data_IF_446122616919
#
_entry.id   IF_446122616919
#
_cell.length_a   1.000
_cell.length_b   1.000
_cell.length_c   1.000
_cell.angle_alpha   90.00
_cell.angle_beta   90.00
_cell.angle_gamma   90.00
#
_symmetry.space_group_name_H-M   'P 1'
#
loop_
_entity.id
_entity.type
_entity.pdbx_description
1 polymer ?
#
# COMPACT_ATOMS: atom_id res chain seq x y z
N UNK A 1 16.99 -31.98 15.87
CA UNK A 1 18.44 -32.14 15.51
C UNK A 1 19.58 -30.99 14.79
N UNK A 2 20.33 -30.72 15.57
CA UNK A 2 21.00 -29.84 15.53
C UNK A 2 21.47 -30.45 13.94
N UNK A 3 21.12 -29.58 12.65
CA UNK A 3 21.69 -29.73 11.35
C UNK A 3 23.01 -29.44 11.69
N UNK A 4 24.02 -30.44 11.18
CA UNK A 4 25.24 -30.03 10.22
C UNK A 4 25.10 -29.64 9.20
N UNK A 5 26.25 -28.87 8.85
CA UNK A 5 26.20 -28.13 7.39
C UNK A 5 26.44 -29.81 6.41
N UNK A 6 26.51 -29.52 5.54
CA UNK A 6 26.33 -30.85 4.31
C UNK A 6 27.70 -30.91 4.02
N UNK A 7 28.97 -30.73 4.49
CA UNK A 7 30.37 -31.18 4.12
C UNK A 7 31.00 -32.02 5.41
N UNK A 8 29.95 -31.95 6.95
CA UNK A 8 30.06 -32.32 8.19
C UNK A 8 31.30 -31.84 8.77
N UNK A 9 31.41 -30.54 9.11
CA UNK A 9 32.79 -30.06 9.29
C UNK A 9 32.49 -29.27 10.41
N UNK A 10 31.09 -28.82 10.68
CA UNK A 10 30.61 -27.98 12.09
C UNK A 10 29.36 -28.02 11.60
N UNK A 11 28.71 -28.10 13.31
CA UNK A 11 26.95 -27.90 13.90
C UNK A 11 26.57 -26.15 13.51
N UNK A 12 25.38 -26.20 12.47
CA UNK A 12 24.72 -24.95 12.15
C UNK A 12 24.40 -24.53 13.52
N UNK A 13 23.94 -25.32 14.68
CA UNK A 13 23.60 -24.46 15.76
C UNK A 13 24.00 -25.41 16.98
N UNK A 14 24.55 -24.90 18.12
CA UNK A 14 24.82 -25.97 19.26
C UNK A 14 24.36 -25.20 20.72
N UNK A 15 24.41 -25.79 21.88
CA UNK A 15 24.33 -25.19 22.80
C UNK A 15 25.34 -25.32 23.46
N UNK A 16 25.91 -24.34 24.24
CA UNK A 16 27.60 -24.07 25.23
C UNK A 16 27.05 -23.45 26.19
N UNK A 17 27.24 -23.75 27.17
CA UNK A 17 26.77 -22.99 28.66
C UNK A 17 26.08 -21.88 28.55
N UNK A 18 24.46 -23.12 29.02
CA UNK A 18 23.28 -22.67 28.49
C UNK A 18 22.81 -21.65 27.56
N UNK A 19 23.86 -20.94 26.51
CA UNK A 19 23.44 -20.20 25.20
C UNK A 19 23.14 -20.90 24.39
N UNK A 20 21.86 -20.69 23.09
CA UNK A 20 22.17 -21.14 22.07
C UNK A 20 22.89 -20.52 20.92
N UNK A 21 23.56 -20.86 19.92
CA UNK A 21 24.56 -20.05 19.63
C UNK A 21 24.32 -20.70 17.91
N UNK A 22 25.03 -20.08 17.07
CA UNK A 22 24.66 -20.47 15.25
C UNK A 22 25.94 -19.85 14.66
N UNK A 23 26.24 -20.76 13.78
CA UNK A 23 27.84 -20.51 13.17
C UNK A 23 27.12 -19.78 12.08
N UNK A 24 28.37 -18.51 12.28
CA UNK A 24 28.19 -17.78 10.73
C UNK A 24 28.20 -17.92 9.54
N UNK A 25 28.50 -18.89 9.07
CA UNK A 25 28.01 -20.19 7.63
C UNK A 25 26.08 -20.04 7.08
N UNK A 26 25.46 -20.16 8.56
CA UNK A 26 23.91 -19.68 8.40
C UNK A 26 23.65 -18.77 8.82
N UNK A 27 24.36 -17.65 8.48
CA UNK A 27 24.38 -16.27 8.37
C UNK A 27 24.45 -15.52 7.52
N UNK A 28 24.29 -16.11 6.40
CA UNK A 28 24.56 -15.56 4.88
C UNK A 28 22.96 -15.06 4.13
N UNK A 29 23.29 -14.39 3.33
CA UNK A 29 22.20 -13.88 2.09
C UNK A 29 21.25 -14.87 1.93
N UNK A 30 21.97 -15.84 1.43
CA UNK A 30 21.65 -17.50 0.58
C UNK A 30 21.07 -18.33 1.91
N UNK A 31 21.51 -18.15 3.08
CA UNK A 31 21.26 -19.48 3.90
C UNK A 31 19.98 -18.66 4.99
N UNK A 32 19.68 -17.03 5.09
CA UNK A 32 18.74 -16.48 5.25
C UNK A 32 17.51 -16.48 4.72
N UNK A 33 17.61 -16.52 3.35
CA UNK A 33 16.97 -16.02 2.65
C UNK A 33 16.40 -17.83 2.41
N UNK A 34 16.90 -18.75 2.88
CA UNK A 34 16.62 -20.03 2.64
C UNK A 34 16.02 -20.62 3.73
N UNK A 35 16.56 -20.30 5.05
CA UNK A 35 16.47 -20.73 6.32
C UNK A 35 15.55 -19.81 7.22
N UNK A 36 15.48 -18.73 7.19
CA UNK A 36 15.01 -17.41 7.81
C UNK A 36 13.66 -17.42 7.63
N UNK A 37 13.01 -17.97 6.23
CA UNK A 37 11.89 -18.10 6.05
C UNK A 37 11.01 -19.44 5.97
N UNK A 38 12.04 -20.09 6.57
CA UNK A 38 11.27 -21.80 6.86
C UNK A 38 10.91 -22.00 8.48
N UNK A 39 11.46 -21.58 9.41
CA UNK A 39 11.46 -21.67 10.62
C UNK A 39 10.20 -20.57 11.07
N UNK A 40 10.40 -19.39 11.01
CA UNK A 40 8.94 -18.61 10.80
C UNK A 40 7.89 -18.74 9.99
N UNK A 41 7.91 -19.32 9.16
CA UNK A 41 7.03 -19.37 7.95
C UNK A 41 6.11 -20.90 8.15
N UNK A 42 6.45 -22.07 8.74
CA UNK A 42 6.18 -23.02 9.75
C UNK A 42 5.14 -22.65 10.58
N UNK A 43 5.25 -21.64 11.48
CA UNK A 43 4.83 -21.69 12.40
C UNK A 43 3.75 -20.90 12.16
N UNK A 44 3.97 -19.72 11.61
CA UNK A 44 2.90 -18.67 11.22
C UNK A 44 2.17 -19.66 9.81
N UNK A 45 2.60 -19.94 8.68
CA UNK A 45 1.94 -21.03 8.04
C UNK A 45 0.57 -22.30 8.65
N UNK A 46 0.96 -22.74 9.82
CA UNK A 46 0.12 -23.45 10.88
C UNK A 46 -0.98 -22.72 11.19
N UNK A 47 -0.91 -21.23 11.33
CA UNK A 47 -1.90 -20.38 12.30
C UNK A 47 -2.71 -19.52 11.10
N UNK A 48 -1.99 -19.53 10.06
CA UNK A 48 -2.79 -18.53 8.90
C UNK A 48 -3.30 -19.90 7.65
N UNK A 49 -3.20 -20.31 7.84
CA UNK A 49 -3.38 -21.83 6.90
C UNK A 49 -2.28 -21.67 5.74
N UNK A 50 -1.18 -22.63 5.54
CA UNK A 50 -0.04 -22.38 4.87
C UNK A 50 -0.26 -21.93 3.83
N UNK A 51 -0.53 -21.04 2.87
CA UNK A 51 -0.45 -20.97 1.78
C UNK A 51 0.63 -19.18 1.86
N UNK A 52 0.32 -18.39 2.49
CA UNK A 52 0.46 -16.91 2.88
C UNK A 52 1.97 -16.94 2.91
N UNK A 53 2.45 -17.86 3.62
CA UNK A 53 3.72 -18.28 4.30
C UNK A 53 5.05 -18.43 3.26
N UNK A 54 4.61 -19.12 2.14
CA UNK A 54 4.89 -19.42 1.10
C UNK A 54 5.14 -18.63 -0.07
N UNK A 55 4.17 -17.68 0.04
CA UNK A 55 3.97 -16.59 -1.06
C UNK A 55 5.56 -15.30 -0.67
N UNK A 56 5.68 -14.78 0.48
CA UNK A 56 6.60 -13.62 0.90
C UNK A 56 8.29 -14.67 0.69
N UNK A 57 8.70 -15.96 0.82
CA UNK A 57 9.56 -16.49 0.51
C UNK A 57 9.68 -16.51 -1.26
N UNK A 58 8.44 -16.67 -2.27
CA UNK A 58 8.79 -16.50 -3.56
C UNK A 58 9.14 -15.09 -3.91
N UNK A 59 8.64 -14.11 -3.09
CA UNK A 59 9.39 -12.54 -3.16
C UNK A 59 10.65 -12.23 -3.13
N UNK A 60 11.41 -13.01 -2.30
CA UNK A 60 12.42 -12.61 -1.78
C UNK A 60 13.42 -13.71 -2.83
N UNK A 61 12.88 -14.44 -3.67
CA UNK A 61 13.82 -15.27 -4.74
C UNK A 61 13.74 -14.31 -6.14
N UNK A 62 12.89 -13.62 -6.29
CA UNK A 62 12.83 -12.98 -7.25
C UNK A 62 14.25 -11.52 -7.17
N UNK A 63 14.99 -12.26 -8.21
CA UNK A 63 16.01 -11.49 -8.73
C UNK A 63 15.82 -9.95 -8.79
N UNK A 64 16.13 -9.09 -8.25
CA UNK A 64 16.30 -7.54 -8.77
C UNK A 64 16.46 -7.49 -9.92
N UNK A 65 15.51 -6.87 -10.73
CA UNK A 65 16.06 -6.22 -12.00
C UNK A 65 14.87 -4.88 -12.34
N UNK A 66 15.73 -3.95 -12.76
CA UNK A 66 14.91 -2.72 -13.06
C UNK A 66 13.23 -2.79 -14.44
N UNK A 67 13.60 -3.87 -14.77
CA UNK A 67 12.55 -3.90 -16.00
C UNK A 67 11.63 -4.52 -15.61
N UNK A 68 11.47 -5.26 -14.18
CA UNK A 68 9.99 -6.46 -14.06
C UNK A 68 9.02 -5.71 -14.12
N UNK A 69 8.91 -4.12 -13.84
CA UNK A 69 7.69 -3.67 -13.77
C UNK A 69 6.68 -3.75 -14.88
N UNK A 70 7.75 -3.78 -15.82
CA UNK A 70 6.99 -3.46 -17.49
C UNK A 70 7.20 -4.76 -18.31
N UNK A 71 7.66 -5.69 -17.24
CA UNK A 71 6.93 -7.25 -17.68
C UNK A 71 6.06 -7.92 -18.23
N UNK A 72 5.66 -8.51 -19.30
CA UNK A 72 4.09 -9.25 -18.93
C UNK A 72 3.82 -9.97 -17.99
N UNK A 73 4.87 -10.82 -17.09
CA UNK A 73 4.74 -11.83 -16.12
C UNK A 73 4.00 -10.50 -15.00
N UNK A 74 4.24 -9.53 -14.84
CA UNK A 74 3.99 -8.40 -13.72
C UNK A 74 3.09 -7.54 -14.12
N UNK A 75 2.27 -8.19 -14.52
CA UNK A 75 1.14 -7.02 -15.23
C UNK A 75 0.01 -6.93 -14.19
N UNK A 76 -0.15 -8.48 -13.83
CA UNK A 76 -1.49 -9.01 -12.99
C UNK A 76 -1.05 -8.25 -11.12
N UNK A 77 -2.38 -7.69 -10.84
CA UNK A 77 -2.34 -6.71 -9.31
C UNK A 77 -1.38 -7.96 -8.20
N UNK A 78 -1.37 -9.10 -7.94
CA UNK A 78 -1.00 -10.05 -7.15
C UNK A 78 0.76 -10.11 -7.62
N UNK A 79 0.80 -10.86 -8.53
CA UNK A 79 2.34 -11.06 -9.29
C UNK A 79 3.22 -9.23 -9.24
N UNK A 80 2.42 -8.41 -9.49
CA UNK A 80 3.27 -7.10 -9.53
C UNK A 80 3.22 -7.04 -7.98
N UNK A 81 2.91 -6.81 -6.92
CA UNK A 81 2.73 -7.10 -5.52
C UNK A 81 3.36 -7.87 -5.21
N UNK A 82 4.34 -8.88 -5.62
CA UNK A 82 5.40 -9.57 -5.03
C UNK A 82 6.50 -8.90 -5.40
N UNK A 83 6.72 -7.99 -6.15
CA UNK A 83 8.19 -6.94 -6.42
C UNK A 83 8.24 -5.80 -5.36
N UNK A 84 7.08 -5.02 -4.64
CA UNK A 84 7.16 -4.44 -4.09
C UNK A 84 7.84 -5.75 -2.19
N UNK A 85 6.88 -7.03 -2.53
CA UNK A 85 7.46 -7.93 -1.02
C UNK A 85 8.80 -7.98 -1.23
N UNK A 86 9.79 -8.11 -2.29
CA UNK A 86 10.91 -8.70 -2.60
C UNK A 86 11.70 -7.72 -2.32
N UNK A 87 11.20 -6.25 -2.54
CA UNK A 87 12.45 -5.42 -2.26
C UNK A 87 12.53 -4.45 -0.79
N UNK A 88 11.23 -4.83 0.01
CA UNK A 88 11.16 -4.32 1.22
C UNK A 88 11.96 -6.16 1.71
N UNK A 89 11.58 -7.31 1.72
CA UNK A 89 12.35 -8.04 2.14
C UNK A 89 13.74 -8.15 2.19
N UNK A 90 14.35 -7.86 1.13
CA UNK A 90 15.62 -7.65 0.79
C UNK A 90 15.91 -6.22 1.74
N UNK A 91 15.28 -5.78 2.25
CA UNK A 91 15.87 -4.60 2.35
C UNK A 91 16.13 -4.73 3.78
N UNK A 92 15.18 -5.40 4.53
CA UNK A 92 15.32 -6.27 5.64
C UNK A 92 16.30 -7.41 6.00
N UNK A 93 16.46 -7.90 4.83
CA UNK A 93 17.73 -9.29 4.87
C UNK A 93 19.06 -8.12 4.89
N UNK A 94 18.99 -6.95 3.84
CA UNK A 94 20.40 -6.41 4.12
C UNK A 94 20.66 -5.69 5.41
N UNK A 95 19.50 -4.87 6.17
CA UNK A 95 20.00 -4.39 7.28
C UNK A 95 20.46 -5.40 8.47
N UNK A 96 19.15 -6.35 8.32
CA UNK A 96 20.03 -7.63 9.42
C UNK A 96 21.26 -8.22 9.83
N UNK A 97 21.72 -8.11 8.09
CA UNK A 97 23.20 -9.21 8.56
C UNK A 97 24.19 -7.83 8.78
N UNK A 98 23.99 -6.56 8.38
CA UNK A 98 24.60 -5.60 9.06
C UNK A 98 24.94 -4.89 10.25
N UNK A 99 23.59 -5.75 10.65
CA UNK A 99 23.29 -5.33 12.32
C UNK A 99 24.21 -6.77 12.89
N UNK A 100 23.99 -8.11 12.15
CA UNK A 100 24.49 -9.13 12.70
C UNK A 100 25.78 -9.00 12.98
N UNK A 101 26.53 -8.34 11.58
CA UNK A 101 28.29 -8.28 11.79
C UNK A 101 28.62 -7.37 13.18
N UNK A 102 27.79 -6.31 13.24
CA UNK A 102 28.26 -5.78 14.58
C UNK A 102 28.05 -6.06 16.35
N UNK A 103 27.86 -7.42 16.25
CA UNK A 103 27.90 -8.36 16.90
C UNK A 103 28.84 -8.96 17.22
N UNK A 104 29.05 -9.49 18.56
CA UNK A 104 30.60 -10.37 19.29
C UNK A 104 30.37 -11.62 18.49
N UNK A 105 31.37 -12.66 17.98
CA UNK A 105 31.26 -13.68 17.78
C UNK A 105 32.20 -14.49 19.02
N UNK A 106 31.49 -15.73 19.92
CA UNK A 106 32.18 -16.78 20.33
C UNK A 106 32.85 -17.57 19.75
N UNK A 107 34.04 -18.21 20.62
CA UNK A 107 35.04 -19.17 19.51
C UNK A 107 34.32 -19.45 18.60
N UNK A 108 35.48 -20.09 17.59
CA UNK A 108 35.13 -20.58 16.01
C UNK A 108 33.97 -20.39 15.14
N UNK A 109 33.21 -19.03 15.71
CA UNK A 109 33.02 -18.08 14.51
C UNK A 109 31.25 -18.08 14.93
N UNK A 110 31.10 -18.85 16.00
CA UNK A 110 29.15 -18.55 16.70
C UNK A 110 28.91 -17.69 16.69
N UNK A 111 27.56 -17.07 16.78
CA UNK A 111 27.07 -15.75 17.23
C UNK A 111 25.87 -16.40 18.35
N UNK A 112 25.50 -15.37 19.40
CA UNK A 112 24.25 -16.02 20.57
C UNK A 112 23.25 -15.76 18.93
N UNK A 113 22.66 -16.65 19.15
CA UNK A 113 21.21 -17.29 18.39
C UNK A 113 20.05 -16.35 18.95
N UNK A 114 19.94 -15.70 20.19
CA UNK A 114 19.17 -14.95 20.81
C UNK A 114 19.10 -13.23 20.32
N UNK A 115 20.66 -12.97 20.62
CA UNK A 115 20.95 -11.74 19.79
C UNK A 115 20.78 -11.48 18.75
N UNK A 116 21.31 -12.21 17.73
CA UNK A 116 20.49 -12.44 16.23
C UNK A 116 19.19 -12.40 15.97
N UNK A 117 18.74 -13.04 16.72
CA UNK A 117 16.89 -12.77 16.14
C UNK A 117 16.36 -11.30 16.83
N UNK A 118 16.99 -11.47 17.76
CA UNK A 118 16.87 -9.71 18.53
C UNK A 118 16.93 -8.60 17.65
N UNK A 119 18.10 -8.81 16.88
CA UNK A 119 18.31 -7.62 15.80
C UNK A 119 17.47 -8.16 14.45
N UNK A 120 17.27 -8.93 14.71
CA UNK A 120 16.35 -9.28 13.04
C UNK A 120 14.71 -8.39 13.32
N UNK A 121 14.35 -9.40 14.55
CA UNK A 121 12.95 -8.26 14.88
C UNK A 121 12.96 -7.06 15.00
N UNK A 122 13.72 -6.08 16.03
CA UNK A 122 13.78 -4.67 16.03
C UNK A 122 13.95 -4.41 14.42
N UNK A 123 14.77 -5.01 13.00
CA UNK A 123 14.80 -3.87 12.09
C UNK A 123 13.21 -4.59 11.26
N UNK A 124 12.41 -5.79 11.72
CA UNK A 124 11.69 -6.16 11.14
C UNK A 124 10.51 -5.07 11.34
N UNK A 125 10.20 -4.92 13.06
CA UNK A 125 9.36 -4.05 13.85
C UNK A 125 9.62 -2.59 13.42
N UNK A 126 10.83 -1.95 12.79
CA UNK A 126 10.80 -0.71 12.61
C UNK A 126 10.84 -0.55 10.76
N UNK A 127 11.13 -1.56 9.81
CA UNK A 127 10.32 -1.39 8.53
C UNK A 127 8.97 -2.04 8.26
N UNK A 128 8.27 -2.01 9.28
CA UNK A 128 6.82 -2.70 9.52
C UNK A 128 6.46 -1.40 9.97
N UNK A 129 6.28 -0.08 11.17
CA UNK A 129 6.32 1.22 11.40
C UNK A 129 6.56 1.71 10.52
N UNK A 130 7.62 1.91 9.67
CA UNK A 130 7.59 2.84 8.02
C UNK A 130 6.61 2.32 6.90
N UNK A 131 6.17 1.17 6.95
CA UNK A 131 5.39 0.31 5.68
C UNK A 131 4.10 1.05 6.17
N UNK A 132 3.30 1.39 7.41
CA UNK A 132 2.13 0.96 8.15
C UNK A 132 2.57 3.00 8.24
N UNK A 133 3.20 3.52 8.65
CA UNK A 133 3.43 4.95 8.75
C UNK A 133 3.22 5.90 7.30
N UNK A 134 3.78 5.21 6.12
CA UNK A 134 3.78 5.80 4.98
C UNK A 134 2.48 5.91 4.15
N UNK A 135 1.28 5.03 4.54
CA UNK A 135 0.40 5.26 4.19
C UNK A 135 -0.68 6.23 4.52
N UNK A 136 -0.14 7.01 5.49
CA UNK A 136 -0.63 8.66 5.51
C UNK A 136 0.19 9.65 4.88
N UNK A 137 0.88 9.25 4.33
CA UNK A 137 2.05 10.17 3.66
C UNK A 137 1.90 9.79 1.78
N UNK A 138 0.36 9.09 1.53
CA UNK A 138 0.39 8.48 -0.10
C UNK A 138 -0.39 9.42 -0.53
N UNK A 139 -0.61 9.49 -1.62
CA UNK A 139 -1.54 9.85 -2.48
C UNK A 139 -2.70 9.19 -2.06
N UNK A 140 -4.18 9.90 -2.48
CA UNK A 140 -5.11 9.04 -1.73
C UNK A 140 -5.80 8.35 -2.64
N UNK A 141 -4.98 8.70 -4.13
CA UNK A 141 -5.70 8.29 -5.36
C UNK A 141 -4.99 7.94 -6.60
N UNK A 142 -4.78 6.74 -7.03
CA UNK A 142 -4.02 5.52 -8.30
C UNK A 142 -3.27 5.69 -7.61
N UNK A 143 -2.21 5.14 -6.05
CA UNK A 143 -0.95 4.97 -5.85
C UNK A 143 -0.18 4.21 -7.04
N UNK A 144 0.84 4.59 -6.59
CA UNK A 144 2.29 3.96 -7.77
C UNK A 144 3.07 3.59 -6.60
N UNK A 145 4.12 2.53 -6.77
CA UNK A 145 5.11 2.04 -5.94
C UNK A 145 6.28 3.21 -5.97
N UNK A 146 6.34 4.33 -6.89
CA UNK A 146 7.14 5.28 -6.57
C UNK A 146 6.75 6.34 -5.72
N UNK A 147 5.86 6.18 -5.47
CA UNK A 147 5.05 7.18 -4.53
C UNK A 147 4.67 6.28 -3.22
N UNK A 148 4.58 5.10 -2.99
CA UNK A 148 4.74 4.58 -1.51
C UNK A 148 6.73 4.80 -1.25
N UNK A 149 7.28 4.86 -2.39
CA UNK A 149 8.56 4.67 -1.35
C UNK A 149 8.60 6.22 -1.08
N UNK A 150 8.27 7.16 -1.80
CA UNK A 150 8.53 8.65 -1.32
C UNK A 150 7.65 8.69 -0.43
N UNK A 151 6.79 8.15 -0.12
CA UNK A 151 6.09 8.32 1.52
C UNK A 151 7.00 7.24 2.83
N UNK A 152 7.06 6.60 2.64
CA UNK A 152 7.77 5.52 3.49
C UNK A 152 8.97 6.28 3.67
N UNK A 153 10.12 6.98 2.57
CA UNK A 153 11.29 7.81 3.06
C UNK A 153 10.89 9.01 3.97
N UNK A 154 9.86 9.45 3.78
CA UNK A 154 9.38 11.21 4.04
C UNK A 154 8.76 10.42 5.66
N UNK A 155 7.83 9.67 5.45
CA UNK A 155 7.37 9.09 7.32
C UNK A 155 8.20 8.40 8.32
N UNK A 156 9.19 8.11 7.59
CA UNK A 156 10.53 7.55 8.63
C UNK A 156 11.70 8.96 8.77
N UNK A 157 11.67 9.81 7.49
CA UNK A 157 12.48 11.01 8.35
C UNK A 157 12.19 12.16 8.84
N UNK A 158 10.40 12.04 9.10
CA UNK A 158 9.79 13.22 9.98
C UNK A 158 9.89 12.49 11.30
N UNK A 159 9.87 11.06 11.82
CA UNK A 159 9.59 10.66 13.15
C UNK A 159 11.69 10.46 13.93
N UNK A 160 12.45 10.05 12.50
CA UNK A 160 14.16 9.93 12.89
C UNK A 160 14.90 10.31 11.61
N UNK A 161 14.52 11.45 12.60
CA UNK A 161 15.45 12.70 11.37
C UNK A 161 17.08 12.19 11.01
N UNK A 162 17.70 11.47 12.20
CA UNK A 162 19.19 10.82 11.95
C UNK A 162 19.10 9.63 12.04
N UNK A 163 19.26 8.96 10.73
CA UNK A 163 19.76 7.70 10.53
C UNK A 163 20.91 7.07 9.99
N UNK A 164 21.80 7.78 10.82
CA UNK A 164 22.87 7.78 10.43
C UNK A 164 23.82 5.80 10.50
N UNK A 165 22.84 5.33 11.68
CA UNK A 165 23.54 4.20 12.47
C UNK A 165 23.47 3.31 11.46
N UNK A 166 21.97 2.84 10.85
CA UNK A 166 21.74 1.62 10.24
C UNK A 166 21.54 2.01 8.77
N UNK A 167 21.34 3.44 8.62
CA UNK A 167 21.27 3.58 7.16
C UNK A 167 19.81 3.07 6.28
N UNK A 168 18.86 3.13 7.19
CA UNK A 168 17.37 2.61 6.75
C UNK A 168 17.34 3.10 5.41
N UNK A 169 17.07 4.07 5.02
CA UNK A 169 16.39 4.79 3.85
C UNK A 169 17.42 4.82 2.98
N UNK A 170 18.80 4.97 3.14
CA UNK A 170 20.17 4.74 1.84
C UNK A 170 19.44 2.95 1.57
N UNK A 171 19.04 2.23 2.22
CA UNK A 171 19.25 0.83 1.50
C UNK A 171 17.69 0.77 1.23
N UNK A 172 16.65 1.31 1.51
CA UNK A 172 15.47 0.78 1.12
C UNK A 172 15.43 1.59 -0.23
N UNK A 173 16.11 2.98 -0.22
CA UNK A 173 15.81 3.60 -1.82
C UNK A 173 17.07 2.45 -2.65
N UNK A 174 18.17 2.19 -2.17
CA UNK A 174 19.46 1.16 -3.16
C UNK A 174 18.07 0.04 -3.35
N UNK A 175 17.54 -0.47 -2.58
CA UNK A 175 16.97 -2.01 -2.85
C UNK A 175 15.56 -1.67 -3.75
N UNK A 176 15.32 -1.14 -3.54
CA UNK A 176 13.76 -0.76 -4.33
C UNK A 176 14.02 -0.14 -5.91
N UNK A 177 15.22 0.73 -5.80
CA UNK A 177 15.60 1.33 -7.48
C UNK A 177 16.44 0.25 -8.59
N UNK A 178 16.76 -1.27 -7.24
CA UNK A 178 16.60 -2.55 -8.20
C UNK A 178 16.14 -2.99 -8.66
N UNK A 179 14.94 -2.83 -8.42
CA UNK A 179 13.62 -3.47 -9.10
C UNK A 179 13.05 -2.05 -9.57
N UNK A 180 13.62 -1.33 -10.12
CA UNK A 180 12.91 -0.10 -10.90
C UNK A 180 12.32 0.51 -10.04
N UNK A 181 12.04 0.45 -9.08
CA UNK A 181 10.76 1.33 -8.25
C UNK A 181 11.55 2.82 -7.53
N UNK A 182 11.92 3.61 -8.17
CA UNK A 182 12.03 5.18 -7.54
C UNK A 182 11.15 6.04 -7.47
N UNK A 183 11.36 6.90 -6.64
CA UNK A 183 10.15 8.30 -6.17
C UNK A 183 10.28 9.36 -6.88
N UNK A 184 9.64 9.97 -7.15
CA UNK A 184 9.14 10.56 -8.30
C UNK A 184 10.04 12.00 -8.35
N UNK A 185 11.13 12.06 -9.21
CA UNK A 185 11.76 13.40 -9.10
C UNK A 185 11.27 14.37 -9.09
N UNK A 186 9.84 14.90 -9.58
CA UNK A 186 9.70 16.28 -10.10
C UNK A 186 8.83 16.41 -8.44
N UNK A 187 8.56 16.10 -7.62
CA UNK A 187 7.71 15.77 -6.29
C UNK A 187 8.76 15.50 -5.07
N UNK A 188 9.51 15.26 -5.25
CA UNK A 188 10.48 14.85 -4.57
C UNK A 188 11.75 15.21 -4.06
N UNK A 189 13.04 15.52 -2.73
CA UNK A 189 14.06 16.13 -2.46
C UNK A 189 14.97 14.98 -2.98
N UNK A 190 16.42 15.18 -2.78
CA UNK A 190 17.34 14.32 -3.28
C UNK A 190 17.22 13.12 -2.48
N UNK A 191 17.17 13.47 -1.54
CA UNK A 191 16.70 12.45 -0.93
C UNK A 191 15.64 10.85 -0.75
N UNK A 192 14.82 11.40 -2.01
CA UNK A 192 13.22 10.98 -2.02
C UNK A 192 12.42 11.31 -1.25
N UNK A 193 12.66 11.99 -0.24
CA UNK A 193 11.80 12.56 0.69
C UNK A 193 10.18 13.47 -0.28
N UNK A 194 9.21 13.36 0.02
CA UNK A 194 8.37 14.48 -0.31
C UNK A 194 8.94 15.90 -0.08
N UNK A 195 8.39 16.66 -1.15
CA UNK A 195 8.93 18.07 -1.30
C UNK A 195 8.16 18.72 -0.13
N UNK A 196 8.43 19.37 0.79
CA UNK A 196 7.64 20.38 1.46
C UNK A 196 6.74 20.96 1.02
N UNK A 197 5.77 21.70 2.01
CA UNK A 197 5.18 22.98 1.18
C UNK A 197 5.53 23.31 1.82
N UNK A 198 6.15 24.57 0.20
CA UNK A 198 7.16 25.46 0.88
C UNK A 198 6.43 27.29 1.26
N UNK A 199 6.58 27.39 2.04
CA UNK A 199 6.42 28.70 2.90
C UNK A 199 5.87 29.50 2.07
N UNK A 200 6.51 29.78 0.84
CA UNK A 200 6.41 30.96 -0.33
C UNK A 200 5.03 31.00 -0.97
N UNK A 201 4.40 29.78 -0.87
CA UNK A 201 2.82 29.73 -1.37
C UNK A 201 2.28 29.99 -0.69
N UNK A 202 1.22 31.31 -1.06
CA UNK A 202 0.41 32.33 -0.14
C UNK A 202 -0.76 31.57 0.28
N UNK A 203 -0.30 30.93 1.63
CA UNK A 203 -1.43 29.78 1.89
C UNK A 203 -2.04 31.12 3.08
N UNK A 204 -3.49 30.97 3.12
CA UNK A 204 -4.00 32.23 4.43
C UNK A 204 -4.69 30.55 5.00
N UNK A 205 -4.52 31.03 6.49
CA UNK A 205 -4.39 30.77 8.02
C UNK A 205 -5.56 31.41 8.72
N UNK A 206 -6.04 32.62 8.55
CA UNK A 206 -6.06 33.86 8.76
C UNK A 206 -7.68 33.23 9.23
N UNK A 207 -8.49 32.63 8.12
CA UNK A 207 -9.94 32.02 8.28
C UNK A 207 -9.75 30.84 8.58
N UNK A 208 -9.17 30.23 9.54
CA UNK A 208 -8.88 28.72 9.77
C UNK A 208 -8.72 28.50 11.37
N UNK A 209 -9.79 27.72 11.55
CA UNK A 209 -9.18 27.44 13.05
C UNK A 209 -9.09 25.82 13.01
N UNK A 210 -7.49 26.17 13.49
CA UNK A 210 -6.88 24.74 13.89
C UNK A 210 -7.35 23.79 14.63
N UNK A 211 -8.60 24.18 15.66
CA UNK A 211 -8.62 22.60 16.45
C UNK A 211 -9.68 22.30 16.06
N UNK A 212 -10.70 22.56 14.82
CA UNK A 212 -11.82 22.59 14.12
C UNK A 212 -10.90 21.68 12.93
N UNK A 213 -10.15 22.00 12.32
CA UNK A 213 -9.18 21.45 11.67
C UNK A 213 -8.90 19.92 12.25
N UNK A 214 -8.73 19.51 13.24
CA UNK A 214 -8.45 18.15 13.92
C UNK A 214 -9.22 17.13 13.77
N UNK A 215 -10.78 17.28 13.25
CA UNK A 215 -11.74 16.52 13.74
C UNK A 215 -12.59 16.90 12.39
N UNK A 216 -12.80 18.11 12.17
CA UNK A 216 -14.15 18.43 11.21
C UNK A 216 -13.94 18.99 9.62
N UNK A 217 -14.14 17.74 8.71
CA UNK A 217 -14.10 18.07 7.83
C UNK A 217 -14.37 19.38 6.60
N UNK A 218 -15.51 19.64 7.12
CA UNK A 218 -16.00 21.03 6.80
C UNK A 218 -14.74 22.29 6.56
N UNK A 219 -14.29 22.60 8.12
CA UNK A 219 -13.41 23.09 8.48
C UNK A 219 -12.00 22.80 7.19
N UNK A 220 -12.17 21.73 7.58
CA UNK A 220 -10.80 21.74 5.88
C UNK A 220 -11.35 21.66 4.90
N UNK A 221 -12.40 21.67 4.35
CA UNK A 221 -12.82 21.72 3.10
C UNK A 221 -12.73 23.54 2.84
N UNK A 222 -13.17 24.13 3.96
CA UNK A 222 -12.97 25.62 4.18
C UNK A 222 -11.32 25.84 3.67
N UNK A 223 -11.03 25.24 4.77
CA UNK A 223 -8.95 25.28 4.22
C UNK A 223 -8.63 25.24 2.99
N UNK A 224 -9.33 24.47 2.25
CA UNK A 224 -8.79 23.62 0.88
C UNK A 224 -9.57 24.50 -0.16
N UNK A 225 -10.45 25.43 -0.36
CA UNK A 225 -11.43 26.26 -0.91
C UNK A 225 -10.37 27.31 -0.85
N UNK A 226 -10.48 28.05 0.29
CA UNK A 226 -9.70 29.43 0.45
C UNK A 226 -8.46 29.42 -0.37
N UNK A 227 -7.58 28.73 -0.26
CA UNK A 227 -6.37 27.74 -1.05
C UNK A 227 -6.02 27.01 -2.08
N UNK A 228 -7.54 26.90 -2.50
CA UNK A 228 -7.52 26.39 -3.55
C UNK A 228 -6.22 26.66 -4.91
N UNK A 229 -6.25 27.86 -5.40
CA UNK A 229 -5.13 28.24 -6.21
C UNK A 229 -3.93 27.58 -5.66
N UNK A 230 -3.54 28.11 -4.51
CA UNK A 230 -1.89 27.62 -3.93
C UNK A 230 -1.88 25.46 -3.91
N UNK A 231 -2.56 25.58 -3.85
CA UNK A 231 -3.23 23.70 -4.25
C UNK A 231 -3.49 23.37 -5.30
N UNK A 232 -3.43 23.99 -6.19
CA UNK A 232 -3.79 23.82 -7.57
C UNK A 232 -5.29 22.79 -7.44
N UNK A 233 -6.21 22.96 -6.64
CA UNK A 233 -7.42 22.22 -7.21
C UNK A 233 -8.33 22.93 -7.89
N UNK A 234 -8.60 22.22 -8.81
CA UNK A 234 -9.57 23.02 -10.27
C UNK A 234 -11.04 23.45 -9.52
N UNK A 235 -11.47 24.79 -10.04
CA UNK A 235 -12.79 25.54 -9.65
C UNK A 235 -13.83 25.06 -9.64
N UNK A 236 -13.69 24.54 -11.44
CA UNK A 236 -14.61 23.08 -11.72
C UNK A 236 -15.21 22.11 -10.87
N UNK A 237 -13.60 21.51 -9.99
CA UNK A 237 -14.06 20.01 -9.48
C UNK A 237 -15.46 20.16 -8.28
N UNK A 238 -16.04 19.57 -7.95
CA UNK A 238 -16.37 19.64 -6.82
C UNK A 238 -15.47 18.28 -6.14
N UNK A 239 -14.79 19.25 -5.04
CA UNK A 239 -14.05 19.07 -4.06
C UNK A 239 -14.58 18.42 -2.58
N UNK A 240 -14.60 17.06 -1.83
CA UNK A 240 -14.56 16.68 -1.11
C UNK A 240 -13.27 15.96 -0.04
N UNK A 241 -14.16 16.54 1.06
CA UNK A 241 -13.11 16.08 2.12
C UNK A 241 -13.31 14.52 2.40
N UNK A 242 -12.91 13.53 2.40
CA UNK A 242 -13.13 12.38 2.45
C UNK A 242 -12.54 11.63 4.08
N UNK A 243 -11.29 12.38 4.83
CA UNK A 243 -10.95 11.76 6.12
C UNK A 243 -9.78 13.17 6.61
N UNK A 244 -10.54 12.96 8.01
CA UNK A 244 -9.54 13.64 8.46
C UNK A 244 -9.20 13.05 9.98
N UNK A 245 -8.03 12.89 9.87
CA UNK A 245 -7.33 11.57 11.23
C UNK A 245 -5.90 12.42 11.80
N UNK A 246 -6.22 12.68 13.48
CA UNK A 246 -5.45 13.32 14.25
C UNK A 246 -4.16 12.11 14.37
N UNK A 247 -3.09 12.35 14.28
CA UNK A 247 -2.08 11.07 14.17
C UNK A 247 -0.56 11.59 15.43
N UNK A 248 -0.74 11.04 16.37
CA UNK A 248 0.72 10.96 17.63
C UNK A 248 1.74 9.93 17.28
N UNK A 249 2.63 9.68 16.75
CA UNK A 249 3.62 8.95 17.04
C UNK A 249 5.15 9.10 17.52
N UNK A 250 5.47 8.35 18.30
CA UNK A 250 6.72 8.10 19.12
C UNK A 250 7.65 7.52 18.17
N UNK A 251 9.33 8.36 18.27
CA UNK A 251 10.22 8.12 17.17
C UNK A 251 11.15 7.55 18.78
N UNK A 252 11.52 6.44 17.82
CA UNK A 252 12.70 5.66 18.81
C UNK A 252 13.21 6.49 19.96
N UNK A 253 13.95 8.07 19.89
CA UNK A 253 14.60 8.42 20.73
C UNK A 253 13.20 9.19 21.39
N UNK A 254 11.73 8.88 21.72
CA UNK A 254 11.14 9.43 22.62
C UNK A 254 10.23 10.60 21.72
N UNK A 255 10.80 10.78 20.82
CA UNK A 255 10.25 12.16 19.82
C UNK A 255 8.94 11.97 19.91
N UNK A 256 7.97 13.06 20.31
CA UNK A 256 6.72 12.71 20.01
C UNK A 256 6.42 13.90 18.51
N UNK A 257 5.70 13.41 17.58
CA UNK A 257 5.17 13.50 16.41
C UNK A 257 3.46 13.69 16.17
N UNK A 258 3.21 14.93 16.59
CA UNK A 258 1.49 15.08 16.26
C UNK A 258 1.14 15.54 14.97
N UNK A 259 0.54 15.22 14.03
CA UNK A 259 -0.22 16.00 12.89
C UNK A 259 -1.83 15.43 12.64
N UNK A 260 -2.27 15.94 11.42
CA UNK A 260 -3.11 15.61 11.04
C UNK A 260 -3.33 15.59 9.64
N UNK A 261 -3.57 14.59 9.28
CA UNK A 261 -3.78 14.11 8.08
C UNK A 261 -5.25 13.97 7.92
N UNK A 262 -5.05 15.02 6.51
CA UNK A 262 -6.63 14.96 5.75
C UNK A 262 -6.51 14.64 4.28
N UNK A 263 -7.55 13.97 3.64
CA UNK A 263 -7.54 13.55 2.29
C UNK A 263 -8.88 13.96 1.74
N UNK A 264 -8.63 14.77 0.64
CA UNK A 264 -9.53 15.33 -0.45
C UNK A 264 -9.67 14.60 -1.66
N UNK A 265 -10.84 14.45 -2.62
CA UNK A 265 -11.04 14.07 -3.45
C UNK A 265 -11.83 14.76 -4.54
N UNK A 266 -11.48 15.42 -5.52
CA UNK A 266 -11.85 15.95 -6.49
C UNK A 266 -12.47 15.80 -7.47
N UNK A 267 -13.99 15.78 -8.27
CA UNK A 267 -14.22 14.97 -9.47
C UNK A 267 -15.05 15.80 -10.20
N UNK A 268 -14.63 16.17 -11.70
CA UNK A 268 -15.49 16.83 -12.82
C UNK A 268 -15.89 15.73 -13.48
N UNK A 269 -17.54 16.21 -14.64
CA UNK A 269 -17.60 15.47 -15.33
C UNK A 269 -17.72 16.77 -16.80
N UNK A 270 -16.86 15.58 -17.16
CA UNK A 270 -16.50 16.58 -18.56
C UNK A 270 -17.10 15.74 -19.73
N UNK A 271 -17.10 16.61 -20.93
CA UNK A 271 -16.75 15.36 -22.68
C UNK A 271 -15.51 15.60 -22.97
N UNK A 272 -14.89 14.62 -23.68
CA UNK A 272 -13.75 14.26 -24.26
C UNK A 272 -13.29 15.64 -25.09
N UNK A 273 -14.12 16.20 -25.56
CA UNK A 273 -13.40 17.22 -25.89
C UNK A 273 -13.27 18.60 -25.43
N UNK A 274 -13.17 18.65 -23.51
CA UNK A 274 -13.01 19.06 -22.75
C UNK A 274 -11.79 18.49 -22.22
N UNK A 275 -10.99 17.20 -22.50
CA UNK A 275 -9.61 17.01 -21.81
C UNK A 275 -8.53 18.02 -22.04
N UNK A 276 -8.27 18.23 -22.97
CA UNK A 276 -7.09 19.00 -23.67
C UNK A 276 -7.12 20.21 -22.23
N UNK A 277 -8.21 20.89 -21.94
CA UNK A 277 -7.92 22.46 -21.27
C UNK A 277 -8.35 22.12 -19.78
N UNK A 278 -9.01 20.81 -19.29
CA UNK A 278 -9.14 20.44 -17.74
C UNK A 278 -8.34 19.75 -17.41
N UNK A 279 -7.64 18.52 -18.03
CA UNK A 279 -6.66 17.52 -17.49
C UNK A 279 -5.03 17.76 -18.20
N UNK A 280 -4.75 18.64 -19.34
CA UNK A 280 -4.05 18.33 -19.84
C UNK A 280 -3.22 17.28 -20.86
N UNK A 281 -4.73 16.62 -21.63
CA UNK A 281 -4.93 15.52 -22.09
C UNK A 281 -4.80 15.80 -23.71
N UNK A 282 -3.32 15.87 -24.31
CA UNK A 282 -3.64 15.79 -26.23
C UNK A 282 -2.15 15.33 -26.74
N UNK A 283 -2.58 14.21 -27.34
CA UNK A 283 -3.92 13.76 -28.00
C UNK A 283 -4.89 13.05 -27.01
N UNK A 284 -6.18 13.03 -27.82
CA UNK A 284 -7.32 12.15 -26.73
C UNK A 284 -6.70 10.48 -26.77
N UNK A 285 -7.33 9.78 -25.71
CA UNK A 285 -7.05 8.29 -25.71
C UNK A 285 -7.92 7.75 -26.61
N UNK A 286 -7.28 6.56 -27.67
CA UNK A 286 -7.86 5.45 -28.07
C UNK A 286 -9.46 5.07 -27.42
N UNK A 287 -10.45 5.29 -28.21
CA UNK A 287 -12.03 5.13 -27.67
C UNK A 287 -12.47 6.61 -27.01
N UNK A 288 -12.19 7.60 -27.32
CA UNK A 288 -13.00 8.74 -26.38
C UNK A 288 -12.76 10.14 -27.70
N UNK A 289 -13.80 10.07 -27.71
CA UNK A 289 -14.41 10.88 -29.33
C UNK A 289 -14.70 12.03 -27.97
N UNK A 290 -15.30 13.28 -29.06
CA UNK A 290 -15.22 14.39 -28.57
C UNK A 290 -16.81 14.52 -27.45
N UNK A 291 -17.91 13.92 -27.53
CA UNK A 291 -18.81 13.47 -27.19
C UNK A 291 -18.96 12.15 -25.80
N UNK A 292 -17.86 11.53 -26.08
CA UNK A 292 -17.77 10.57 -24.69
C UNK A 292 -17.99 11.45 -23.40
N UNK A 293 -18.75 11.39 -22.91
CA UNK A 293 -18.65 11.79 -21.10
C UNK A 293 -17.71 10.56 -20.05
N UNK A 294 -16.78 11.46 -19.65
CA UNK A 294 -15.87 11.21 -18.62
C UNK A 294 -16.04 11.84 -17.37
N UNK A 295 -15.60 10.95 -16.12
CA UNK A 295 -15.40 11.47 -14.87
C UNK A 295 -14.02 11.74 -14.64
N UNK A 296 -13.28 12.89 -14.30
CA UNK A 296 -11.82 12.99 -14.30
C UNK A 296 -11.91 13.18 -12.92
N UNK A 297 -10.76 13.13 -11.91
CA UNK A 297 -10.26 12.71 -10.59
C UNK A 297 -9.09 13.56 -10.57
N UNK A 298 -9.36 14.03 -9.67
CA UNK A 298 -7.92 14.88 -8.80
C UNK A 298 -8.35 14.51 -7.26
N UNK A 299 -7.09 14.34 -6.60
CA UNK A 299 -6.93 13.99 -5.10
C UNK A 299 -5.61 14.76 -4.40
N UNK A 300 -5.95 14.98 -3.10
CA UNK A 300 -4.50 14.86 -2.16
C UNK A 300 -4.55 14.65 -0.74
N UNK A 301 -3.81 14.11 -0.12
CA UNK A 301 -3.08 14.16 1.25
C UNK A 301 -2.45 15.60 1.90
N UNK A 302 -3.06 16.11 2.71
CA UNK A 302 -3.12 16.98 3.20
C UNK A 302 -2.40 16.64 4.61
N UNK A 303 -0.97 17.23 5.13
CA UNK A 303 -0.31 16.85 6.47
C UNK A 303 0.30 17.73 6.92
N UNK A 304 -0.76 18.57 8.24
CA UNK A 304 -0.63 19.08 8.90
C UNK A 304 -0.08 19.20 10.26
N UNK A 305 1.34 20.05 10.74
CA UNK A 305 1.38 19.96 11.98
C UNK A 305 0.81 20.14 13.31
N UNK A 306 1.95 19.97 14.05
CA UNK A 306 1.10 20.64 15.98
C UNK A 306 0.41 21.65 15.63
N UNK A 307 0.95 22.84 15.18
CA UNK A 307 0.46 23.97 15.41
C UNK A 307 -0.56 24.13 13.66
N UNK A 308 -1.13 23.11 13.30
CA UNK A 308 -2.12 23.69 12.15
C UNK A 308 -1.64 24.08 10.46
N UNK A 309 -0.45 24.03 10.73
CA UNK A 309 0.88 24.62 8.82
C UNK A 309 0.68 23.49 8.38
N UNK A 310 0.78 23.81 7.56
CA UNK A 310 0.79 22.82 6.00
C UNK A 310 2.11 21.91 5.99
N UNK A 311 2.28 20.94 6.05
CA UNK A 311 3.43 20.25 5.66
C UNK A 311 3.79 20.11 4.41
N UNK A 312 3.04 19.07 4.40
CA UNK A 312 2.97 18.40 2.83
C UNK A 312 1.54 18.70 1.82
N UNK A 313 1.69 18.66 0.67
CA UNK A 313 0.67 18.73 -0.01
C UNK A 313 0.79 17.20 -0.97
N UNK A 314 0.72 16.44 -0.71
CA UNK A 314 1.11 14.93 -1.85
C UNK A 314 -0.51 14.38 -2.77
N UNK A 315 -0.65 15.48 -3.89
CA UNK A 315 -1.17 15.67 -5.04
C UNK A 315 -1.34 14.22 -5.93
N UNK A 316 -2.36 14.32 -6.71
CA UNK A 316 -3.01 13.64 -7.82
C UNK A 316 -3.72 14.74 -8.58
N UNK A 317 -2.72 16.01 -8.72
CA UNK A 317 -3.50 16.63 -9.59
C UNK A 317 -4.77 16.80 -10.81
N UNK A 318 -5.86 17.28 -11.12
CA UNK A 318 -6.66 16.79 -12.20
C UNK A 318 -6.21 17.11 -13.53
N UNK A 319 -5.13 18.40 -13.71
CA UNK A 319 -4.44 18.75 -14.48
C UNK A 319 -2.85 17.89 -15.13
N UNK A 320 -3.23 16.75 -14.42
CA UNK A 320 -1.54 16.01 -14.28
C UNK A 320 -1.82 15.19 -15.76
N UNK A 321 -1.88 15.15 -16.87
CA UNK A 321 -2.09 15.07 -18.02
C UNK A 321 -1.36 13.83 -18.71
N UNK A 322 -0.13 13.80 -17.88
CA UNK A 322 0.33 12.74 -17.99
C UNK A 322 -0.27 10.98 -17.47
N UNK A 323 -0.48 11.11 -15.92
CA UNK A 323 -1.08 10.34 -14.96
C UNK A 323 -2.45 10.35 -15.46
N UNK A 324 -3.44 11.24 -15.96
CA UNK A 324 -4.82 11.38 -16.33
C UNK A 324 -4.88 10.30 -17.71
N UNK A 325 -4.20 10.63 -18.75
CA UNK A 325 -3.91 9.51 -20.03
C UNK A 325 -3.87 8.28 -19.49
N UNK A 326 -2.92 7.82 -18.59
CA UNK A 326 -2.31 6.52 -18.48
C UNK A 326 -3.81 6.08 -17.82
N UNK A 327 -4.22 7.42 -16.54
CA UNK A 327 -5.45 6.14 -15.87
C UNK A 327 -6.70 6.14 -17.03
N UNK A 328 -6.69 6.86 -18.33
CA UNK A 328 -7.86 7.04 -18.79
C UNK A 328 -7.53 5.92 -20.02
N UNK A 329 -6.48 5.32 -20.39
CA UNK A 329 -6.01 3.97 -21.25
C UNK A 329 -6.48 3.12 -20.76
N UNK A 330 -6.25 2.86 -19.14
CA UNK A 330 -6.33 1.69 -18.44
C UNK A 330 -7.80 1.46 -18.50
N UNK A 331 -8.85 2.61 -18.09
CA UNK A 331 -10.39 2.03 -17.89
C UNK A 331 -11.05 2.23 -19.39
N UNK A 332 -10.37 2.48 -20.20
CA UNK A 332 -11.22 2.46 -21.45
C UNK A 332 -10.09 1.38 -22.18
N UNK A 333 -9.04 0.91 -22.64
CA UNK A 333 -8.31 0.46 -23.10
C UNK A 333 -8.45 -1.33 -23.22
N UNK A 334 -9.11 -1.51 -22.04
CA UNK A 334 -9.31 -3.10 -20.98
C UNK A 334 -10.58 -3.89 -21.53
N UNK A 335 -11.12 -4.56 -22.13
CA UNK A 335 -12.32 -5.02 -22.50
C UNK A 335 -12.39 -5.59 -20.96
N UNK A 336 -13.91 -5.59 -20.28
CA UNK A 336 -14.66 -6.45 -19.32
C UNK A 336 -14.79 -7.78 -19.27
N UNK A 337 -13.41 -8.02 -18.91
CA UNK A 337 -13.19 -9.28 -18.31
C UNK A 337 -14.67 -10.05 -17.34
N UNK A 338 -15.31 -10.89 -17.72
CA UNK A 338 -16.34 -11.99 -17.18
C UNK A 338 -16.02 -11.91 -15.31
N UNK A 339 -17.26 -11.61 -15.15
CA UNK A 339 -17.06 -11.14 -13.41
C UNK A 339 -16.58 -12.64 -12.65
N UNK A 340 -15.80 -13.87 -13.03
CA UNK A 340 -15.32 -14.57 -12.44
C UNK A 340 -14.01 -14.33 -12.11
N UNK A 341 -14.21 -14.36 -10.77
CA UNK A 341 -13.05 -14.29 -9.84
C UNK A 341 -11.82 -13.50 -9.95
N UNK A 342 -12.16 -12.22 -9.73
CA UNK A 342 -11.05 -11.42 -9.35
C UNK A 342 -11.40 -9.34 -9.97
N UNK A 343 -11.98 -9.39 -10.96
CA UNK A 343 -11.93 -8.17 -11.41
C UNK A 343 -13.32 -7.08 -10.85
N UNK A 344 -14.25 -7.20 -9.97
CA UNK A 344 -15.08 -6.58 -9.37
C UNK A 344 -14.80 -5.58 -9.20
N UNK A 345 -13.56 -4.96 -8.72
CA UNK A 345 -13.26 -3.71 -8.11
C UNK A 345 -13.13 -2.73 -9.62
N UNK A 346 -12.20 -3.19 -10.28
CA UNK A 346 -11.61 -2.94 -11.75
C UNK A 346 -13.00 -2.57 -12.29
N UNK A 347 -14.09 -3.28 -12.19
CA UNK A 347 -15.12 -3.39 -13.13
C UNK A 347 -16.09 -2.19 -12.51
N UNK A 348 -15.79 -2.30 -10.96
CA UNK A 348 -16.37 -0.76 -10.04
C UNK A 348 -15.90 0.59 -10.45
N UNK A 349 -14.37 0.23 -10.89
CA UNK A 349 -13.89 1.76 -11.50
C UNK A 349 -14.11 2.19 -12.71
N UNK A 350 -14.32 0.92 -13.41
CA UNK A 350 -14.63 1.23 -15.02
C UNK A 350 -16.19 1.80 -15.00
N UNK A 351 -17.49 1.56 -14.54
CA UNK A 351 -18.55 1.86 -14.12
C UNK A 351 -18.48 3.31 -13.68
N UNK A 352 -17.89 3.72 -12.78
CA UNK A 352 -17.49 4.92 -12.07
C UNK A 352 -17.14 6.11 -12.73
N UNK A 353 -15.83 5.80 -14.12
CA UNK A 353 -15.32 6.52 -14.89
C UNK A 353 -16.45 6.73 -16.37
N UNK A 354 -17.36 5.62 -16.50
CA UNK A 354 -18.67 6.04 -17.46
C UNK A 354 -19.39 6.64 -17.09
N UNK A 355 -19.67 6.94 -15.72
CA UNK A 355 -21.32 7.36 -14.95
C UNK A 355 -21.75 8.61 -15.44
N UNK A 356 -22.31 8.51 -16.72
CA UNK A 356 -23.44 10.18 -16.61
C UNK A 356 -24.91 10.02 -15.73
N UNK A 357 -24.54 10.43 -14.80
CA UNK A 357 -25.85 10.78 -13.43
C UNK A 357 -25.94 9.89 -12.67
N UNK A 358 -25.29 10.34 -11.30
CA UNK A 358 -25.53 9.70 -10.01
C UNK A 358 -26.22 11.21 -8.97
N UNK A 359 -27.29 11.55 -9.84
CA UNK A 359 -28.61 12.18 -9.04
C UNK A 359 -28.82 11.12 -8.30
N UNK A 360 -28.44 11.51 -6.49
CA UNK A 360 -29.00 11.01 -5.19
C UNK A 360 -30.32 11.50 -5.46
N UNK A 361 -31.13 10.75 -5.72
CA UNK A 361 -32.80 10.64 -5.93
C UNK A 361 -33.39 9.44 -5.70
N UNK A 362 -33.42 9.47 -4.18
CA UNK A 362 -34.34 7.52 -3.95
C UNK A 362 -35.07 7.07 -4.72
N UNK A 363 -34.99 6.23 -5.79
CA UNK A 363 -35.96 4.91 -6.09
C UNK A 363 -35.45 3.70 -5.39
N UNK A 364 -35.82 3.35 -4.17
CA UNK A 364 -35.64 1.41 -3.78
C UNK A 364 -37.13 1.07 -4.73
N UNK A 365 -36.24 0.27 -5.69
CA UNK A 365 -36.77 0.11 -6.72
C UNK A 365 -37.43 -2.16 -5.22
N UNK A 366 -38.33 -1.78 -4.98
CA UNK A 366 -38.35 -3.17 -4.10
C UNK A 366 -38.71 -4.25 -5.24
N UNK A 367 -37.82 -5.42 -4.81
CA UNK A 367 -37.60 -6.29 -5.81
C UNK A 367 -38.67 -7.63 -5.32
N UNK A 368 -39.81 -7.53 -5.29
CA UNK A 368 -41.05 -8.53 -4.97
C UNK A 368 -40.48 -10.04 -5.36
N UNK A 369 -40.13 -10.84 -4.96
CA UNK A 369 -39.97 -12.30 -5.28
C UNK A 369 -40.63 -13.21 -3.64
N UNK A 370 -42.03 -13.31 -3.49
CA UNK A 370 -42.55 -14.11 -2.89
C UNK A 370 -42.19 -15.76 -3.37
N UNK A 371 -41.85 -16.15 -2.44
CA UNK A 371 -41.12 -17.54 -2.26
C UNK A 371 -43.00 -18.42 -2.01
N UNK A 372 -43.28 -19.48 -3.17
CA UNK A 372 -44.67 -19.39 -2.91
C UNK A 372 -44.69 -21.01 -1.90
N UNK A 373 -44.94 -21.15 -0.96
CA UNK A 373 -45.45 -22.34 0.10
C UNK A 373 -46.58 -23.02 -0.11
N UNK A 374 -46.47 -24.02 0.15
CA UNK A 374 -47.19 -24.88 -0.43
C UNK A 374 -47.59 -25.63 1.25
N UNK A 375 -49.13 -25.59 2.31
CA UNK A 375 -48.61 -26.59 3.28
C UNK A 375 -50.32 -26.08 2.98
N UNK A 376 -51.16 -27.37 3.10
CA UNK A 376 -52.24 -28.27 3.77
C UNK A 376 -52.35 -29.54 3.34
N UNK A 377 -52.47 -30.09 4.46
CA UNK A 377 -52.74 -31.63 4.98
C UNK A 377 -54.70 -31.19 5.44
N UNK A 378 -55.16 -32.68 5.40
CA UNK A 378 -55.60 -33.98 5.12
C UNK A 378 -56.58 -34.67 4.09
N UNK A 379 -56.31 -35.56 3.99
CA UNK A 379 -57.70 -36.59 4.16
C UNK A 379 -57.50 -38.11 3.48
N UNK A 380 -57.98 -38.82 4.80
CA UNK A 380 -58.05 -40.49 4.91
C UNK A 380 -57.53 -41.20 3.79
N UNK A 381 -57.34 -42.71 4.12
CA UNK A 381 -56.98 -43.63 3.41
C UNK A 381 -58.56 -44.44 3.01
N UNK A 382 -58.28 -45.77 2.18
CA UNK A 382 -57.44 -46.54 2.51
C UNK A 382 -57.03 -47.13 0.94
N UNK A 383 -56.58 -48.22 0.63
CA UNK A 383 -56.45 -49.66 0.54
C UNK A 383 -55.55 -50.69 0.44
N UNK A 384 -55.46 -51.57 1.39
CA UNK A 384 -54.05 -52.92 1.25
C UNK A 384 -53.59 -53.61 0.13
N UNK A 385 -52.73 -54.29 0.33
CA UNK A 385 -52.52 -55.77 0.12
C UNK A 385 -51.01 -56.09 -0.66
N UNK A 386 -50.11 -56.75 -0.65
CA UNK A 386 -49.79 -57.64 0.75
C UNK A 386 -48.34 -57.65 0.40
N UNK A 387 -48.27 -58.12 1.71
CA UNK A 387 -46.26 -58.76 1.52
C UNK A 387 -46.49 -60.31 1.79
N UNK A 388 -45.53 -61.10 0.85
CA UNK A 388 -45.51 -62.33 1.43
C UNK A 388 -43.98 -62.28 1.37
N UNK A 389 -43.05 -62.55 1.92
CA UNK A 389 -43.23 -63.24 3.43
C UNK A 389 -42.03 -64.24 3.46
N UNK A 390 -41.43 -64.72 5.40
CA UNK A 390 -40.62 -65.49 5.73
C UNK A 390 -39.66 -65.95 5.10
N UNK A 391 -38.45 -66.41 5.65
CA UNK A 391 -38.15 -66.41 7.28
C UNK A 391 -36.96 -65.97 8.23
#
# INVERSE_FOLDING_TARGET
ALAQFNDGTKRVAIKSKGKSLIHRRALTASALTDGALMGLAEEFGRALGGMRANALRRSVRIKPSRDLLDSPEFREPHTRGEILAAALMRTFLQIWLRRIEELGTFDDGYYNLVEVAAEGAKVADHLLTMSIRALDYCPPLDLEFGDYLAALLTADAEIAPDDKRYHYRDTVLEVFGSFGIEPPTSRTDASGCWLGFSQHASIQYRRTNFESMLRDPEEVFRFIWENRDALGVDERSYTQVVSVRPSLRIGPEGFLLRETICEYVSRANIFGAELKVVCNVDPRPPGVNSNTALTVYGAGTLVFDQYGQLKYHIARQMNDGQWQRKRLEYLVGEPTEDPEIGSAFANLHRMRAHCASCDDTGKRQRTSSSPRAKSAQPLSRPIKRHLGGSA
#
